data_IF_225383250139
#
_entry.id   IF_225383250139
#
_cell.length_a   1.000
_cell.length_b   1.000
_cell.length_c   1.000
_cell.angle_alpha   90.00
_cell.angle_beta   90.00
_cell.angle_gamma   90.00
#
_symmetry.space_group_name_H-M   'P 1'
#
loop_
_entity.id
_entity.type
_entity.pdbx_description
1 polymer ?
#
# COMPACT_ATOMS: atom_id res chain seq x y z
N UNK A 1 -37.51 44.65 -22.35
CA UNK A 1 -35.99 44.24 -22.02
C UNK A 1 -35.69 42.98 -20.68
N UNK A 2 -35.29 41.99 -20.97
CA UNK A 2 -35.82 40.34 -20.36
C UNK A 2 -33.93 40.34 -19.40
N UNK A 3 -34.45 40.56 -17.78
CA UNK A 3 -33.65 40.21 -16.66
C UNK A 3 -32.90 39.44 -16.72
N UNK A 4 -31.61 38.89 -17.41
CA UNK A 4 -31.07 38.10 -17.38
C UNK A 4 -30.20 37.32 -15.74
N UNK A 5 -30.91 36.35 -15.13
CA UNK A 5 -30.69 35.95 -14.11
C UNK A 5 -29.27 34.83 -13.66
N UNK A 6 -28.31 35.12 -13.66
CA UNK A 6 -27.36 34.37 -13.45
C UNK A 6 -27.35 33.52 -12.08
N UNK A 7 -27.43 32.46 -12.39
CA UNK A 7 -27.16 31.26 -11.57
C UNK A 7 -26.25 30.71 -11.24
N UNK A 8 -25.25 31.51 -10.15
CA UNK A 8 -24.39 30.60 -9.55
C UNK A 8 -24.21 29.12 -9.21
N UNK A 9 -23.73 28.03 -10.24
CA UNK A 9 -23.43 27.06 -9.82
C UNK A 9 -22.25 26.85 -8.57
N UNK A 10 -22.41 26.89 -7.25
CA UNK A 10 -21.72 26.30 -6.38
C UNK A 10 -21.05 24.97 -6.47
N UNK A 11 -19.82 24.82 -7.32
CA UNK A 11 -19.35 23.57 -7.41
C UNK A 11 -18.47 22.93 -5.92
N UNK A 12 -20.02 21.99 -5.62
CA UNK A 12 -19.28 21.28 -3.97
C UNK A 12 -17.94 20.58 -4.77
N UNK A 13 -17.06 20.68 -4.01
CA UNK A 13 -16.07 19.67 -4.61
C UNK A 13 -15.98 18.46 -3.65
N UNK A 14 -16.64 17.32 -3.88
CA UNK A 14 -16.14 16.35 -3.61
C UNK A 14 -14.72 16.49 -3.16
N UNK A 15 -14.05 16.40 -1.58
CA UNK A 15 -13.58 15.53 -1.75
C UNK A 15 -13.56 14.00 -1.68
N UNK A 16 -12.61 13.50 -2.61
CA UNK A 16 -12.62 11.79 -2.63
C UNK A 16 -12.04 11.93 -1.46
N UNK A 17 -12.60 11.30 -0.65
CA UNK A 17 -12.11 10.16 0.26
C UNK A 17 -11.09 9.41 -0.01
N UNK A 18 -10.19 9.01 0.63
CA UNK A 18 -8.77 8.26 0.63
C UNK A 18 -9.44 7.25 0.78
N UNK A 19 -10.36 6.50 -0.36
CA UNK A 19 -10.69 4.80 -0.25
C UNK A 19 -9.70 3.75 -0.06
N UNK A 20 -9.63 3.07 0.59
CA UNK A 20 -8.87 1.85 0.70
C UNK A 20 -9.64 1.02 -0.60
N UNK A 21 -8.42 0.59 -1.68
CA UNK A 21 -9.05 -0.58 -2.59
C UNK A 21 -9.04 -1.98 -1.65
N UNK A 22 -8.93 -2.81 -2.91
CA UNK A 22 -9.09 -4.42 -2.79
C UNK A 22 -8.18 -4.65 -2.75
N UNK A 23 -7.84 -5.61 -1.66
CA UNK A 23 -6.70 -6.87 -1.77
C UNK A 23 -7.55 -8.24 -1.79
N UNK A 24 -6.73 -9.40 -2.41
CA UNK A 24 -7.39 -10.91 -1.86
C UNK A 24 -6.25 -12.00 -2.45
N UNK A 25 -6.24 -12.94 -1.31
CA UNK A 25 -4.94 -13.77 -1.48
C UNK A 25 -4.20 -13.62 0.16
N UNK A 26 -3.10 -14.48 0.06
CA UNK A 26 -2.60 -14.38 1.57
C UNK A 26 -1.14 -14.83 1.49
N UNK A 27 -0.31 -14.22 2.62
CA UNK A 27 0.97 -14.19 2.29
C UNK A 27 1.50 -15.43 3.75
N UNK A 28 2.48 -16.34 3.48
CA UNK A 28 2.59 -17.44 4.70
C UNK A 28 3.95 -16.98 4.97
N UNK A 29 4.14 -17.28 5.81
CA UNK A 29 5.67 -17.06 6.77
C UNK A 29 6.29 -17.98 7.34
N UNK A 30 7.31 -18.34 7.19
CA UNK A 30 7.67 -19.74 8.24
C UNK A 30 8.96 -18.92 9.40
N UNK A 31 7.94 -18.37 10.70
CA UNK A 31 8.64 -17.60 11.68
C UNK A 31 9.30 -19.03 12.24
N UNK A 32 10.26 -18.51 13.39
CA UNK A 32 10.86 -19.25 14.45
C UNK A 32 9.90 -20.11 15.24
N UNK A 33 8.90 -19.73 15.85
CA UNK A 33 7.79 -19.88 16.46
C UNK A 33 6.14 -21.11 15.83
N UNK A 34 6.79 -21.16 14.46
CA UNK A 34 5.56 -22.50 13.36
C UNK A 34 5.63 -20.93 12.60
N UNK A 35 4.88 -21.63 11.57
CA UNK A 35 4.62 -21.04 10.14
C UNK A 35 2.99 -20.09 10.34
N UNK A 36 3.21 -19.25 10.17
CA UNK A 36 2.43 -17.54 10.24
C UNK A 36 1.23 -17.18 8.89
N UNK A 37 0.04 -16.79 8.73
CA UNK A 37 -0.39 -17.16 7.37
C UNK A 37 -1.19 -15.13 7.63
N UNK A 38 -0.72 -14.48 7.03
CA UNK A 38 -1.82 -12.78 7.15
C UNK A 38 -2.83 -13.33 5.73
N UNK A 39 -3.74 -13.11 5.96
CA UNK A 39 -5.22 -12.95 4.70
C UNK A 39 -5.07 -11.29 4.38
N UNK A 40 -5.06 -10.87 3.34
CA UNK A 40 -5.11 -9.81 2.70
C UNK A 40 -6.32 -8.79 1.88
N UNK A 41 -6.95 -7.92 2.72
CA UNK A 41 -7.49 -7.37 2.26
C UNK A 41 -8.39 -6.19 2.14
N UNK A 42 -7.02 -5.49 2.29
CA UNK A 42 -7.03 -3.91 1.71
C UNK A 42 -5.86 -3.74 1.40
N UNK A 43 -5.70 -2.51 0.51
CA UNK A 43 -4.51 -2.23 -0.66
C UNK A 43 -5.10 -0.26 -0.64
N UNK A 44 -3.11 -0.41 -0.43
CA UNK A 44 -3.23 1.49 -0.60
C UNK A 44 -2.13 1.72 -1.12
N UNK A 45 -2.14 2.72 -2.23
CA UNK A 45 -0.71 2.96 -2.43
C UNK A 45 -0.67 4.64 -1.81
N UNK A 46 0.62 4.77 -1.26
CA UNK A 46 0.98 6.03 -0.50
C UNK A 46 2.20 6.39 -1.22
N UNK A 47 2.41 7.22 -1.25
CA UNK A 47 3.95 8.31 -2.05
C UNK A 47 4.29 8.63 -0.87
N UNK A 48 5.39 9.18 -0.87
CA UNK A 48 7.18 10.02 -0.24
C UNK A 48 8.13 9.66 0.11
N UNK A 49 9.23 10.38 0.76
CA UNK A 49 10.38 10.15 0.64
C UNK A 49 10.63 8.91 1.85
N UNK A 50 11.35 8.21 1.43
CA UNK A 50 11.62 7.14 2.23
C UNK A 50 12.42 7.01 3.55
N UNK A 51 12.82 6.27 3.92
CA UNK A 51 14.06 5.94 5.47
C UNK A 51 14.99 6.69 5.13
N UNK A 52 15.95 7.08 3.65
CA UNK A 52 16.61 7.35 3.43
C UNK A 52 16.37 9.16 2.47
N UNK A 53 15.23 9.34 2.51
CA UNK A 53 14.89 10.64 1.73
C UNK A 53 14.66 10.39 0.28
N UNK A 54 14.55 9.07 -0.40
CA UNK A 54 14.62 8.93 -1.56
C UNK A 54 12.68 9.09 -2.12
N UNK A 55 12.32 9.46 -2.62
CA UNK A 55 11.01 9.27 -3.24
C UNK A 55 10.55 7.86 -3.82
N UNK A 56 9.55 7.44 -3.13
CA UNK A 56 9.16 6.32 -3.59
C UNK A 56 7.55 5.87 -3.49
N UNK A 57 7.15 4.88 -4.09
CA UNK A 57 5.23 4.65 -3.91
C UNK A 57 5.44 3.41 -3.12
N UNK A 58 4.98 3.23 -1.82
CA UNK A 58 4.79 1.63 -1.51
C UNK A 58 3.08 1.58 -1.53
N UNK A 59 3.34 0.25 -2.02
CA UNK A 59 1.96 -0.63 -1.97
C UNK A 59 1.97 -1.05 0.01
N UNK A 60 0.62 -0.70 0.29
CA UNK A 60 0.42 -1.33 1.80
C UNK A 60 -0.84 -2.20 1.50
N UNK A 61 -0.47 -3.53 1.70
CA UNK A 61 -1.27 -4.58 2.05
C UNK A 61 -1.88 -5.07 3.05
N UNK A 62 -3.09 -5.00 3.78
CA UNK A 62 -3.20 -5.36 5.06
C UNK A 62 -4.38 -5.97 5.30
N UNK A 63 -4.58 -6.60 6.56
CA UNK A 63 -5.73 -7.41 6.98
C UNK A 63 -6.30 -6.79 7.53
N UNK A 64 -6.21 -5.37 8.06
CA UNK A 64 -7.62 -4.86 8.62
C UNK A 64 -7.02 -3.03 8.03
N UNK A 65 -8.44 -2.29 7.63
CA UNK A 65 -8.74 -1.39 7.63
C UNK A 65 -7.55 -0.13 8.24
N UNK A 66 -6.63 0.32 7.12
CA UNK A 66 -6.08 1.28 7.58
C UNK A 66 -6.17 3.01 7.13
N UNK A 67 -7.08 2.94 6.17
CA UNK A 67 -7.70 4.32 5.81
C UNK A 67 -7.52 5.55 7.15
N UNK A 68 -7.95 5.53 8.09
CA UNK A 68 -8.39 6.20 9.11
C UNK A 68 -6.69 7.12 9.58
N UNK A 69 -5.74 5.41 9.45
CA UNK A 69 -4.42 5.23 10.41
C UNK A 69 -3.61 6.49 9.17
N UNK A 70 -3.69 5.86 7.75
CA UNK A 70 -3.04 6.65 7.13
C UNK A 70 -3.43 7.78 7.21
N UNK A 71 -4.33 8.43 7.23
CA UNK A 71 -5.66 9.93 6.83
C UNK A 71 -4.42 11.01 7.95
N UNK A 72 -4.16 10.14 9.42
CA UNK A 72 -3.58 10.54 10.02
C UNK A 72 -1.93 10.52 10.40
N UNK A 73 -1.59 9.94 9.62
CA UNK A 73 -0.13 9.84 9.65
C UNK A 73 0.73 10.84 9.05
N UNK A 74 1.82 10.96 9.34
CA UNK A 74 2.68 12.45 8.72
C UNK A 74 3.59 12.09 7.37
N UNK A 75 3.97 10.91 7.56
CA UNK A 75 5.02 10.18 6.50
C UNK A 75 4.86 8.53 6.39
N UNK A 76 5.38 8.05 5.55
CA UNK A 76 5.75 6.59 5.51
C UNK A 76 6.07 5.52 6.46
N UNK A 77 7.23 6.26 7.07
CA UNK A 77 7.10 5.23 8.35
C UNK A 77 6.21 5.12 9.75
N UNK A 78 5.31 6.33 9.22
CA UNK A 78 3.86 6.44 10.18
C UNK A 78 2.69 5.02 9.79
N UNK A 79 3.06 4.98 8.85
CA UNK A 79 1.77 4.44 7.71
C UNK A 79 2.01 2.88 8.38
N UNK A 80 3.65 2.02 7.98
CA UNK A 80 4.41 0.89 8.65
C UNK A 80 4.33 0.60 9.94
N UNK A 81 4.06 1.62 10.68
CA UNK A 81 4.32 1.52 12.17
C UNK A 81 2.80 1.23 12.62
N UNK A 82 1.48 1.21 12.17
CA UNK A 82 0.38 1.21 12.35
C UNK A 82 -0.21 -0.07 11.67
N UNK A 83 0.53 -0.79 10.66
CA UNK A 83 0.52 -2.40 9.77
C UNK A 83 0.67 -2.87 10.70
N UNK A 84 -0.46 -3.84 11.21
CA UNK A 84 -0.05 -5.01 12.57
C UNK A 84 -0.14 -6.17 12.04
N UNK A 85 -0.50 -6.28 10.88
CA UNK A 85 -0.37 -7.71 9.88
C UNK A 85 -0.54 -7.00 8.30
N UNK A 86 -0.01 -7.64 7.21
CA UNK A 86 0.45 -7.37 6.11
C UNK A 86 1.34 -7.64 5.71
N UNK A 87 1.80 -6.73 4.58
CA UNK A 87 2.82 -6.56 4.07
C UNK A 87 3.05 -5.09 3.13
N UNK A 88 4.22 -4.29 2.96
CA UNK A 88 4.28 -3.58 2.13
C UNK A 88 5.01 -3.81 0.92
N UNK A 89 5.44 -3.21 -0.13
CA UNK A 89 6.38 -3.36 -1.25
C UNK A 89 6.54 -1.57 -1.97
N UNK A 90 7.61 -1.30 -1.57
CA UNK A 90 8.46 -0.26 -2.11
C UNK A 90 8.76 -0.34 -3.53
N UNK A 91 8.08 0.11 -4.47
CA UNK A 91 8.34 0.65 -5.94
C UNK A 91 9.49 1.83 -6.40
N UNK A 92 9.88 1.83 -7.08
CA UNK A 92 11.00 3.18 -7.27
C UNK A 92 12.34 3.42 -6.49
N UNK A 93 12.50 2.58 -5.74
CA UNK A 93 13.62 2.30 -4.51
C UNK A 93 15.01 1.85 -5.45
N UNK A 94 15.01 1.05 -6.02
CA UNK A 94 16.07 0.63 -6.74
C UNK A 94 15.39 0.18 -8.34
N UNK A 95 16.97 -1.10 -8.30
CA UNK A 95 15.82 -2.38 -9.45
C UNK A 95 15.30 -3.76 -8.99
N UNK A 96 15.39 -3.44 -7.40
CA UNK A 96 14.48 -4.56 -6.93
C UNK A 96 13.23 -4.05 -6.36
N UNK A 97 12.23 -4.64 -5.65
CA UNK A 97 11.10 -4.57 -5.04
C UNK A 97 11.58 -4.73 -3.68
N UNK A 98 11.49 -3.27 -2.56
CA UNK A 98 12.26 -3.67 -1.12
C UNK A 98 10.51 -4.43 -0.71
N UNK A 99 10.50 -5.43 0.18
CA UNK A 99 9.03 -6.19 1.20
C UNK A 99 9.54 -5.93 2.27
N UNK A 100 8.46 -5.34 2.82
CA UNK A 100 8.15 -6.07 4.37
C UNK A 100 7.25 -6.59 4.95
N UNK A 101 7.21 -7.58 5.25
CA UNK A 101 6.29 -8.35 5.99
C UNK A 101 5.96 -8.46 7.61
N UNK A 102 4.99 -7.72 7.80
CA UNK A 102 4.80 -8.17 9.28
C UNK A 102 3.45 -9.32 9.21
N UNK A 103 3.37 -9.42 10.70
CA UNK A 103 2.01 -10.37 11.35
C UNK A 103 2.36 -10.22 12.97
N UNK A 104 0.99 -10.84 13.69
CA UNK A 104 0.76 -10.71 14.51
C UNK A 104 1.41 -9.52 15.31
N UNK A 105 0.37 -8.49 15.13
CA UNK A 105 0.97 -6.84 15.43
C UNK A 105 2.38 -6.60 15.54
N UNK A 106 2.73 -6.99 14.65
CA UNK A 106 4.54 -6.61 14.43
C UNK A 106 5.05 -7.68 14.87
N UNK A 107 5.04 -8.49 15.68
CA UNK A 107 5.73 -9.13 16.97
C UNK A 107 6.77 -10.41 16.20
N UNK A 108 6.10 -10.25 14.10
CA UNK A 108 7.05 -10.98 13.38
C UNK A 108 7.34 -10.12 11.99
N UNK A 109 8.45 -9.80 12.08
CA UNK A 109 8.89 -9.00 10.84
C UNK A 109 9.70 -9.83 10.18
N UNK A 110 9.91 -9.41 8.78
CA UNK A 110 10.65 -10.21 7.53
C UNK A 110 10.92 -8.96 6.56
N UNK A 111 11.93 -8.14 6.40
CA UNK A 111 12.50 -7.74 5.45
C UNK A 111 12.92 -8.54 4.25
N UNK A 112 12.99 -8.12 3.22
CA UNK A 112 13.30 -8.95 1.88
C UNK A 112 13.30 -7.88 0.77
N UNK A 113 14.00 -8.61 -0.68
CA UNK A 113 14.01 -7.80 -1.82
C UNK A 113 13.11 -8.53 -2.93
N UNK A 114 12.58 -8.38 -3.46
CA UNK A 114 12.02 -8.84 -4.68
C UNK A 114 12.76 -8.91 -6.35
N UNK A 115 12.57 -9.82 -7.19
CA UNK A 115 12.64 -9.51 -8.86
C UNK A 115 11.47 -8.69 -8.96
N UNK A 116 11.06 -7.75 -9.91
CA UNK A 116 10.48 -6.92 -10.48
C UNK A 116 9.29 -7.70 -11.20
N UNK A 117 10.07 -8.79 -11.75
CA UNK A 117 9.19 -9.85 -12.26
C UNK A 117 7.82 -10.76 -11.21
N UNK A 118 8.07 -10.97 -10.09
CA UNK A 118 6.94 -11.01 -8.90
C UNK A 118 6.17 -10.26 -9.20
N UNK A 119 6.16 -9.50 -9.73
CA UNK A 119 4.57 -7.94 -10.18
C UNK A 119 4.08 -8.15 -11.75
N UNK A 120 3.30 -8.77 -11.84
CA UNK A 120 2.65 -8.57 -12.80
C UNK A 120 1.14 -7.27 -12.26
N UNK A 121 1.69 -6.03 -13.35
CA UNK A 121 0.76 -5.08 -12.90
C UNK A 121 -0.21 -4.53 -14.21
N UNK A 122 -1.75 -4.86 -14.04
CA UNK A 122 -2.26 -4.30 -15.08
C UNK A 122 -2.29 -2.89 -15.23
N UNK A 123 -2.08 -1.98 -14.04
CA UNK A 123 -1.84 -1.09 -13.82
C UNK A 123 -0.85 0.10 -12.99
N UNK A 124 -0.03 1.00 -13.59
CA UNK A 124 1.29 1.28 -13.23
C UNK A 124 1.09 2.69 -13.46
N UNK A 125 0.59 3.47 -12.41
CA UNK A 125 0.46 5.08 -12.35
C UNK A 125 0.71 5.59 -11.27
N UNK A 126 0.87 6.87 -11.04
CA UNK A 126 1.27 7.39 -10.06
C UNK A 126 -0.42 7.96 -8.92
N UNK A 127 -1.00 7.55 -9.87
CA UNK A 127 -2.55 7.63 -8.92
C UNK A 127 -3.26 6.01 -8.55
N UNK A 128 -2.68 4.76 -9.20
CA UNK A 128 -2.83 3.38 -8.84
C UNK A 128 -1.87 2.84 -8.95
N UNK A 129 -1.77 1.51 -8.63
CA UNK A 129 -1.22 0.56 -8.69
C UNK A 129 -2.26 -0.91 -8.75
N UNK A 130 -2.27 -1.87 -9.68
CA UNK A 130 -3.25 -2.59 -9.59
C UNK A 130 -2.96 -3.88 -10.14
N UNK A 131 -2.92 -5.26 -9.65
CA UNK A 131 -1.94 -6.15 -10.26
C UNK A 131 -2.40 -7.44 -9.60
N UNK A 132 -0.98 -8.31 -9.68
CA UNK A 132 -1.08 -9.37 -8.87
C UNK A 132 0.33 -9.51 -8.88
N UNK A 133 0.78 -9.75 -7.36
CA UNK A 133 2.29 -10.10 -6.74
C UNK A 133 2.19 -11.28 -6.47
N UNK A 134 3.38 -12.22 -6.56
CA UNK A 134 2.95 -13.84 -6.72
C UNK A 134 4.98 -13.98 -5.98
N UNK A 135 4.94 -14.63 -4.43
CA UNK A 135 6.21 -14.81 -4.50
C UNK A 135 6.08 -16.70 -4.15
N UNK A 136 6.78 -17.57 -4.96
CA UNK A 136 7.10 -18.75 -4.44
C UNK A 136 8.48 -19.46 -3.66
N UNK A 137 9.95 -18.40 -4.16
CA UNK A 137 10.87 -18.88 -3.64
C UNK A 137 11.83 -18.19 -2.98
N UNK A 138 10.83 -17.14 -2.12
CA UNK A 138 11.84 -16.17 -1.38
C UNK A 138 12.12 -17.13 -0.03
N UNK A 139 13.03 -16.56 1.03
CA UNK A 139 13.47 -16.58 2.09
C UNK A 139 12.61 -15.71 2.89
N UNK A 140 11.79 -14.51 2.92
CA UNK A 140 10.72 -14.09 3.07
C UNK A 140 9.56 -15.39 3.18
N UNK A 141 8.12 -14.05 2.77
CA UNK A 141 6.58 -14.93 2.87
C UNK A 141 6.23 -15.17 1.39
N UNK A 142 5.93 -16.05 1.14
CA UNK A 142 5.83 -16.65 -0.18
C UNK A 142 3.93 -16.91 -0.11
N UNK A 143 3.46 -16.34 -1.17
CA UNK A 143 2.14 -16.21 -1.36
C UNK A 143 2.12 -15.97 -2.53
N UNK A 144 0.44 -15.60 -2.89
CA UNK A 144 -0.03 -14.90 -3.73
C UNK A 144 -1.13 -14.02 -3.94
N UNK A 145 -1.14 -12.60 -3.86
CA UNK A 145 -2.54 -11.65 -3.77
C UNK A 145 -2.36 -10.53 -5.08
N UNK A 146 -3.66 -10.71 -5.29
CA UNK A 146 -4.02 -9.78 -6.07
C UNK A 146 -4.69 -8.76 -5.81
N UNK A 147 -4.80 -7.33 -6.08
CA UNK A 147 -4.93 -5.84 -5.48
C UNK A 147 -5.02 -5.23 -6.27
N UNK A 148 -5.89 -4.01 -6.10
CA UNK A 148 -6.11 -2.87 -6.66
C UNK A 148 -6.14 -1.35 -5.58
N UNK A 149 -5.03 -0.87 -5.78
CA UNK A 149 -4.67 0.24 -5.03
C UNK A 149 -4.51 1.41 -5.42
N UNK A 150 -5.41 2.15 -4.82
CA UNK A 150 -5.87 3.64 -5.24
C UNK A 150 -5.03 4.91 -4.51
N UNK A 151 -4.11 5.69 -4.93
CA UNK A 151 -3.20 6.81 -4.20
C UNK A 151 -4.68 7.33 -3.18
N UNK A 152 -3.85 6.91 -1.64
CA UNK A 152 -4.45 7.23 -0.80
C UNK A 152 -3.66 8.46 -0.08
N UNK A 153 -2.61 8.42 0.20
CA UNK A 153 -2.03 9.44 0.38
C UNK A 153 -0.67 9.97 -0.08
N UNK A 154 -0.17 11.22 -0.81
CA UNK A 154 1.26 11.74 -0.46
C UNK A 154 1.37 12.09 0.20
N UNK A 155 2.91 11.80 0.94
CA UNK A 155 3.84 12.73 1.92
C UNK A 155 4.52 13.46 1.70
N UNK A 156 5.10 14.88 2.21
CA UNK A 156 5.90 15.60 1.60
C UNK A 156 6.97 15.17 3.04
N UNK A 157 7.00 14.53 4.04
CA UNK A 157 7.90 14.49 5.63
C UNK A 157 8.65 13.26 5.26
N UNK A 158 9.50 12.83 5.79
CA UNK A 158 10.28 11.56 6.23
C UNK A 158 9.75 11.82 7.81
#
# INVERSE_FOLDING_TARGET
MLEAAVVAVGVLGLAAAAQAGDASGELRYQAKRGPVTVKLHHAYLVTGPDAMGQPIRELVLSEQDLASAIAGCDGLGCVSGKLGSGATVDFDAGPRLNTWFVANDQLIQHSDTATPDTMSLQENSAQRLAGRWSQSDAEGAVGTVQFDAPLTKAFSKH
#
